data_IF_576723913836
#
_entry.id   IF_576723913836
#
_cell.length_a   1.000
_cell.length_b   1.000
_cell.length_c   1.000
_cell.angle_alpha   90.00
_cell.angle_beta   90.00
_cell.angle_gamma   90.00
#
_symmetry.space_group_name_H-M   'P 1'
#
loop_
_entity.id
_entity.type
_entity.pdbx_description
1 polymer ?
#
# COMPACT_ATOMS: atom_id res chain seq x y z
N UNK A 1 6.27 0.23 -7.71
CA UNK A 1 5.12 -0.49 -7.21
C UNK A 1 4.53 -0.12 -5.84
N UNK A 2 3.31 0.03 -6.01
CA UNK A 2 2.30 0.74 -4.84
C UNK A 2 1.54 -0.56 -4.25
N UNK A 3 1.75 -0.64 -3.04
CA UNK A 3 0.43 -1.37 -1.86
C UNK A 3 -0.39 -0.52 -1.66
N UNK A 4 -1.60 -1.16 -1.57
CA UNK A 4 -2.92 -0.53 -1.10
C UNK A 4 -3.28 -1.30 -0.31
N UNK A 5 -3.62 -1.17 1.45
CA UNK A 5 -4.34 -1.88 2.21
C UNK A 5 -5.86 -1.60 2.55
N UNK A 6 -6.54 -2.50 2.07
CA UNK A 6 -7.85 -2.18 2.05
C UNK A 6 -8.67 -2.96 3.68
N UNK A 7 -9.32 -2.07 4.01
CA UNK A 7 -10.19 -2.43 5.04
C UNK A 7 -11.00 -3.34 4.71
N UNK A 8 -11.04 -4.72 5.81
CA UNK A 8 -11.68 -5.70 5.79
C UNK A 8 -13.04 -5.72 6.20
N UNK A 9 -14.17 -5.50 5.42
CA UNK A 9 -15.62 -5.30 5.59
C UNK A 9 -16.17 -6.66 6.14
N UNK A 10 -15.99 -6.86 7.23
CA UNK A 10 -16.72 -7.97 8.23
C UNK A 10 -18.51 -8.20 8.08
N UNK A 11 -19.21 -6.93 7.02
CA UNK A 11 -20.36 -7.16 7.55
C UNK A 11 -20.75 -7.85 6.17
N UNK A 12 -19.67 -7.93 5.15
CA UNK A 12 -19.94 -8.44 3.43
C UNK A 12 -20.47 -10.16 3.60
N UNK A 13 -21.33 -10.72 3.25
CA UNK A 13 -21.84 -12.16 3.24
C UNK A 13 -20.68 -12.78 2.42
N UNK A 14 -19.94 -13.79 2.61
CA UNK A 14 -19.14 -14.33 1.18
C UNK A 14 -20.09 -14.62 0.18
N UNK A 15 -19.70 -14.04 -1.17
CA UNK A 15 -20.48 -14.44 -1.98
C UNK A 15 -19.98 -15.58 -2.78
N UNK A 16 -20.62 -17.10 -2.40
CA UNK A 16 -20.65 -18.23 -2.95
C UNK A 16 -20.58 -17.50 -4.96
N UNK A 17 -19.57 -18.06 -5.30
CA UNK A 17 -19.13 -18.36 -6.69
C UNK A 17 -18.88 -16.66 -8.08
N UNK A 18 -17.91 -15.85 -7.15
CA UNK A 18 -17.29 -15.18 -7.92
C UNK A 18 -15.74 -15.07 -7.25
N UNK A 19 -14.60 -15.40 -8.02
CA UNK A 19 -13.55 -15.01 -7.93
C UNK A 19 -13.50 -13.42 -7.77
N UNK A 20 -13.68 -12.83 -6.95
CA UNK A 20 -13.85 -11.15 -7.45
C UNK A 20 -12.83 -10.76 -7.16
N UNK A 21 -11.95 -10.27 -7.70
CA UNK A 21 -10.50 -9.70 -7.10
C UNK A 21 -11.07 -8.77 -6.29
N UNK A 22 -11.03 -8.59 -4.57
CA UNK A 22 -11.09 -8.32 -3.76
C UNK A 22 -11.14 -6.38 -3.61
N UNK A 23 -10.17 -6.26 -4.77
CA UNK A 23 -9.97 -4.41 -5.37
C UNK A 23 -11.20 -4.29 -6.13
N UNK A 24 -11.55 -5.11 -6.75
CA UNK A 24 -12.98 -4.52 -7.72
C UNK A 24 -14.17 -3.53 -7.03
N UNK A 25 -14.40 -4.18 -5.43
CA UNK A 25 -15.50 -4.32 -4.46
C UNK A 25 -15.04 -3.23 -3.72
N UNK A 26 -13.43 -2.48 -3.33
CA UNK A 26 -13.31 -1.22 -2.83
C UNK A 26 -13.10 -0.26 -3.51
N UNK A 27 -13.87 0.86 -3.19
CA UNK A 27 -14.47 1.51 -4.07
C UNK A 27 -12.93 3.15 -4.03
N UNK A 28 -12.35 2.60 -2.60
CA UNK A 28 -11.56 3.65 -2.31
C UNK A 28 -10.27 3.36 -2.90
N UNK A 29 -10.13 1.84 -3.10
CA UNK A 29 -8.98 1.46 -3.72
C UNK A 29 -8.94 1.56 -5.09
N UNK A 30 -9.91 1.47 -5.68
CA UNK A 30 -9.85 1.90 -7.14
C UNK A 30 -9.59 3.12 -7.56
N UNK A 31 -10.07 4.37 -6.79
CA UNK A 31 -9.88 5.23 -6.88
C UNK A 31 -8.20 5.85 -6.72
N UNK A 32 -7.79 5.20 -5.34
CA UNK A 32 -6.29 5.36 -5.23
C UNK A 32 -5.65 5.38 -6.08
N UNK A 33 -5.52 3.82 -6.55
CA UNK A 33 -4.91 3.52 -7.39
C UNK A 33 -4.86 3.52 -8.71
N UNK A 34 -6.35 3.77 -9.48
CA UNK A 34 -6.19 4.48 -10.67
C UNK A 34 -5.72 6.30 -10.57
N UNK A 35 -5.69 6.79 -9.67
CA UNK A 35 -5.26 8.02 -9.39
C UNK A 35 -3.94 7.62 -9.48
N UNK A 36 -2.71 6.73 -9.02
CA UNK A 36 -1.76 6.18 -9.06
C UNK A 36 -1.18 5.99 -10.27
N UNK A 37 -2.24 5.21 -11.05
CA UNK A 37 -1.89 5.05 -12.48
C UNK A 37 -1.62 6.12 -13.27
N UNK A 38 -2.92 6.98 -13.38
CA UNK A 38 -2.76 7.91 -13.96
C UNK A 38 -1.43 8.75 -13.50
N UNK A 39 -1.15 9.31 -12.93
CA UNK A 39 -0.23 10.08 -12.48
C UNK A 39 1.16 9.32 -12.94
N UNK A 40 1.23 7.55 -12.96
CA UNK A 40 2.41 7.11 -13.60
C UNK A 40 2.54 7.40 -14.64
N UNK A 41 1.31 7.08 -15.50
CA UNK A 41 1.35 7.29 -17.06
C UNK A 41 2.04 8.29 -17.19
N UNK A 42 1.05 9.39 -17.34
CA UNK A 42 1.93 10.73 -17.26
C UNK A 42 3.19 10.95 -16.99
N UNK A 43 3.61 10.62 -15.94
CA UNK A 43 5.22 10.27 -15.73
C UNK A 43 6.45 9.85 -16.44
N UNK A 44 5.35 8.46 -16.81
CA UNK A 44 6.17 7.66 -17.44
C UNK A 44 7.02 6.16 -17.35
N UNK A 45 6.17 6.21 -15.99
CA UNK A 45 6.86 5.27 -15.11
C UNK A 45 6.21 3.98 -14.74
N UNK A 46 6.75 2.72 -14.95
CA UNK A 46 6.50 1.65 -14.81
C UNK A 46 5.35 1.19 -13.08
N UNK A 47 4.40 1.24 -13.29
CA UNK A 47 3.86 0.79 -11.90
C UNK A 47 2.77 -0.44 -12.18
N UNK A 48 3.32 -0.85 -10.81
CA UNK A 48 2.69 -2.55 -10.23
C UNK A 48 1.97 -2.23 -9.43
N UNK A 49 0.76 -2.60 -9.36
CA UNK A 49 -0.01 -2.83 -7.88
C UNK A 49 -0.19 -4.09 -7.01
N UNK A 50 -0.32 -3.85 -5.75
CA UNK A 50 -0.45 -5.07 -4.66
C UNK A 50 -1.64 -4.64 -3.70
N UNK A 51 -2.87 -5.61 -3.96
CA UNK A 51 -3.48 -5.33 -2.90
C UNK A 51 -3.55 -6.40 -1.69
N UNK A 52 -3.91 -5.88 -0.67
CA UNK A 52 -3.78 -6.85 0.65
C UNK A 52 -4.87 -6.29 1.78
N UNK A 53 -5.48 -7.16 2.48
CA UNK A 53 -6.28 -6.57 3.60
C UNK A 53 -5.35 -5.82 4.47
N UNK A 54 -5.96 -4.92 5.42
CA UNK A 54 -5.42 -4.86 6.47
C UNK A 54 -4.92 -5.33 7.79
N UNK A 55 -4.19 -6.18 7.71
CA UNK A 55 -3.86 -7.11 9.10
C UNK A 55 -2.32 -6.38 9.84
N UNK A 56 -2.15 -7.02 10.62
CA UNK A 56 -1.22 -6.48 11.98
C UNK A 56 0.19 -7.28 10.78
N UNK A 57 1.11 -6.73 10.80
CA UNK A 57 2.43 -7.11 10.05
C UNK A 57 2.06 -6.89 8.27
N UNK A 58 1.25 -6.58 7.83
CA UNK A 58 0.70 -6.71 6.05
C UNK A 58 1.85 -6.20 5.23
N UNK A 59 2.44 -4.79 5.92
CA UNK A 59 3.41 -4.10 5.21
C UNK A 59 4.83 -4.60 5.59
N UNK A 60 5.44 -5.66 6.43
CA UNK A 60 6.61 -6.03 7.06
C UNK A 60 6.25 -7.91 5.66
N UNK A 61 5.31 -8.39 5.86
CA UNK A 61 5.12 -9.43 4.95
C UNK A 61 5.27 -9.26 3.50
N UNK A 62 5.13 -7.93 3.01
CA UNK A 62 5.31 -7.67 1.70
C UNK A 62 6.64 -7.36 1.77
N UNK A 63 7.09 -6.06 2.25
CA UNK A 63 8.46 -5.49 2.28
C UNK A 63 9.73 -7.66 2.25
N UNK A 64 9.19 -8.43 3.08
CA UNK A 64 10.01 -9.28 3.44
C UNK A 64 10.17 -10.24 1.86
N UNK A 65 8.59 -10.35 1.33
CA UNK A 65 8.34 -11.24 0.26
C UNK A 65 9.22 -10.31 -1.54
N UNK A 66 8.55 -9.31 -1.21
CA UNK A 66 9.58 -8.19 -2.64
C UNK A 66 10.79 -7.85 -2.23
N UNK A 67 11.68 -7.71 -0.87
CA UNK A 67 12.69 -7.19 -0.74
C UNK A 67 12.86 -5.54 -1.65
N UNK A 68 12.06 -4.56 -1.41
CA UNK A 68 12.33 -3.12 -2.35
C UNK A 68 13.32 -2.31 -1.58
N UNK A 69 14.20 -1.99 -2.75
CA UNK A 69 15.36 -0.94 -2.12
C UNK A 69 15.59 0.04 -1.60
N UNK A 70 13.62 0.58 -1.91
CA UNK A 70 13.31 2.07 -1.20
C UNK A 70 11.93 1.62 -1.24
N UNK A 71 11.39 1.99 0.11
CA UNK A 71 9.61 2.47 0.04
C UNK A 71 9.42 3.35 0.96
N UNK A 72 8.66 3.98 0.08
CA UNK A 72 7.87 5.33 0.54
C UNK A 72 6.64 4.96 1.55
N UNK A 73 6.02 5.50 2.96
CA UNK A 73 5.23 4.92 4.06
C UNK A 73 4.23 6.05 3.81
N UNK A 74 3.01 6.12 3.92
CA UNK A 74 2.20 7.45 4.58
C UNK A 74 1.82 7.76 5.74
N UNK A 75 2.18 8.95 6.41
CA UNK A 75 2.17 9.30 7.75
C UNK A 75 1.39 8.08 8.57
N UNK A 76 -0.10 7.98 8.29
CA UNK A 76 -0.82 6.85 9.11
C UNK A 76 -0.47 5.24 9.36
N UNK A 77 0.25 5.35 8.14
CA UNK A 77 1.42 3.46 8.46
C UNK A 77 2.29 3.36 8.87
N UNK A 78 2.96 4.79 9.18
CA UNK A 78 4.02 4.49 9.70
C UNK A 78 4.57 3.88 11.00
N UNK A 79 3.52 3.78 11.84
CA UNK A 79 3.93 3.24 13.36
C UNK A 79 4.33 1.45 12.96
N UNK A 80 3.14 0.91 12.00
CA UNK A 80 3.80 -0.36 11.76
C UNK A 80 4.82 -1.11 10.90
N UNK A 81 5.31 0.29 10.34
CA UNK A 81 6.31 -0.16 9.49
C UNK A 81 7.76 0.67 9.84
N UNK A 82 8.01 1.28 11.20
CA UNK A 82 8.74 1.34 12.40
C UNK A 82 9.31 0.03 13.04
N UNK A 83 8.47 -0.76 12.62
CA UNK A 83 9.10 -2.28 13.29
C UNK A 83 9.61 -2.95 12.38
N UNK A 84 9.56 -2.80 11.16
CA UNK A 84 10.19 -3.60 10.00
C UNK A 84 12.24 -2.84 10.01
N UNK A 85 12.01 -1.70 10.35
CA UNK A 85 13.99 -1.46 10.74
C UNK A 85 13.81 -0.55 11.04
N UNK A 86 14.17 -0.33 12.14
CA UNK A 86 13.89 1.42 12.83
C UNK A 86 14.86 1.61 13.03
N UNK A 87 16.09 1.57 12.41
CA UNK A 87 17.20 2.49 12.37
C UNK A 87 17.09 3.02 10.64
N UNK A 88 16.82 2.63 10.17
CA UNK A 88 16.72 3.14 8.40
C UNK A 88 15.68 3.97 7.99
N UNK A 89 15.03 4.41 8.98
CA UNK A 89 13.86 5.61 8.81
C UNK A 89 14.41 6.71 8.59
N UNK A 90 13.80 7.74 7.37
CA UNK A 90 13.97 8.95 7.33
C UNK A 90 12.15 9.51 7.05
N UNK A 91 12.11 10.42 7.54
CA UNK A 91 10.60 11.49 7.63
C UNK A 91 10.86 12.67 6.12
N UNK A 92 10.46 12.91 5.22
CA UNK A 92 10.21 13.76 4.73
C UNK A 92 8.76 14.59 4.58
N UNK A 93 8.93 15.50 4.59
CA UNK A 93 7.79 16.70 4.47
C UNK A 93 7.12 17.04 3.07
N UNK A 94 6.25 16.20 2.70
CA UNK A 94 5.45 16.84 1.27
C UNK A 94 4.25 18.02 0.99
N UNK A 95 3.78 18.59 0.04
CA UNK A 95 2.95 19.48 0.33
C UNK A 95 1.30 18.39 0.72
N UNK A 96 1.64 17.23 0.71
CA UNK A 96 0.12 15.82 0.58
C UNK A 96 0.42 15.98 2.37
N UNK A 97 1.59 16.23 2.96
CA UNK A 97 1.57 15.55 4.30
C UNK A 97 3.12 15.22 4.45
N UNK A 98 3.37 14.24 5.98
CA UNK A 98 4.76 13.22 5.83
C UNK A 98 4.46 12.30 5.50
N UNK A 99 5.66 11.75 4.42
CA UNK A 99 6.01 10.62 4.66
C UNK A 99 7.00 9.55 5.25
N UNK A 100 7.52 8.57 5.20
CA UNK A 100 8.87 8.01 5.72
C UNK A 100 9.09 6.79 4.68
N UNK A 101 10.12 7.28 4.55
CA UNK A 101 11.17 6.45 3.46
C UNK A 101 12.11 5.29 5.02
N UNK A 102 11.88 3.93 4.07
CA UNK A 102 12.53 3.08 4.63
C UNK A 102 13.62 1.95 3.53
N UNK A 103 14.62 2.44 4.06
CA UNK A 103 15.90 1.79 3.09
C UNK A 103 16.33 0.37 3.85
N UNK A 104 16.71 -0.35 2.51
CA UNK A 104 17.38 -1.36 2.95
C UNK A 104 18.33 -1.80 3.80
#
# INVERSE_FOLDING_TARGET
MFLYLGERDSTRKPELFRLIEPHLNDEQARKDLGRANYLAEEAKIECRFIYRHREPGAIARVWQELHPQDTIIAEDQMPEAQEIHPQRTSIESTSGGQVMHLGT
#
